data_IF_007090090348
#
_entry.id   IF_007090090348
#
_cell.length_a   1.000
_cell.length_b   1.000
_cell.length_c   1.000
_cell.angle_alpha   90.00
_cell.angle_beta   90.00
_cell.angle_gamma   90.00
#
_symmetry.space_group_name_H-M   'P 1'
#
loop_
_entity.id
_entity.type
_entity.pdbx_description
1 polymer ?
#
# COMPACT_ATOMS: atom_id res chain seq x y z
N UNK A 1 15.14 19.17 -0.26
CA UNK A 1 16.26 18.56 0.01
C UNK A 1 16.77 18.49 -1.19
N UNK A 2 17.75 19.61 -1.91
CA UNK A 2 18.44 19.47 -3.28
C UNK A 2 19.82 17.81 -3.32
N UNK A 3 19.90 18.15 -2.10
CA UNK A 3 21.57 17.14 -2.14
C UNK A 3 20.81 15.63 -1.99
N UNK A 4 19.94 15.50 -1.27
CA UNK A 4 19.73 13.95 -1.49
C UNK A 4 18.82 13.67 -2.70
N UNK A 5 18.43 15.07 -3.53
CA UNK A 5 17.71 14.68 -4.93
C UNK A 5 18.96 14.72 -6.14
N UNK A 6 20.19 15.22 -5.35
CA UNK A 6 21.66 15.01 -6.66
C UNK A 6 22.03 13.68 -6.01
N UNK A 7 22.22 13.28 -4.78
CA UNK A 7 22.12 11.59 -4.27
C UNK A 7 21.49 10.60 -5.10
N UNK A 8 20.04 11.07 -5.33
CA UNK A 8 19.14 9.80 -5.89
C UNK A 8 20.28 9.35 -7.90
N UNK A 9 20.11 10.98 -8.28
CA UNK A 9 20.62 11.15 -9.75
C UNK A 9 21.92 10.43 -9.85
N UNK A 10 22.80 10.47 -9.00
CA UNK A 10 24.35 9.94 -8.74
C UNK A 10 23.67 8.45 -8.56
N UNK A 11 23.09 7.50 -7.32
CA UNK A 11 22.86 6.25 -7.51
C UNK A 11 21.73 5.76 -8.99
N UNK A 12 20.85 6.46 -9.63
CA UNK A 12 20.58 6.53 -10.41
C UNK A 12 21.84 5.65 -12.05
N UNK A 13 22.75 6.54 -12.00
CA UNK A 13 23.63 6.40 -12.91
C UNK A 13 24.83 5.62 -12.58
N UNK A 14 24.84 5.68 -11.10
CA UNK A 14 26.09 4.29 -10.94
C UNK A 14 25.67 3.38 -10.69
N UNK A 15 24.54 2.91 -10.45
CA UNK A 15 23.74 1.68 -10.47
C UNK A 15 23.78 0.97 -12.30
N UNK A 16 23.51 2.18 -12.95
CA UNK A 16 23.29 1.58 -15.09
C UNK A 16 24.93 1.74 -15.23
N UNK A 17 26.02 1.82 -14.52
CA UNK A 17 27.02 1.96 -14.82
C UNK A 17 27.95 0.24 -14.50
N UNK A 18 27.56 0.04 -13.63
CA UNK A 18 27.74 -0.79 -12.84
C UNK A 18 27.23 -2.00 -13.56
N UNK A 19 25.81 -1.86 -13.69
CA UNK A 19 24.80 -2.61 -14.90
C UNK A 19 25.49 -2.60 -16.03
N UNK A 20 25.83 -1.96 -16.60
CA UNK A 20 26.41 -2.00 -18.26
C UNK A 20 27.88 -3.21 -17.70
N UNK A 21 28.67 -2.85 -16.96
CA UNK A 21 29.69 -3.34 -16.77
C UNK A 21 30.01 -4.87 -16.62
N UNK A 22 28.77 -4.98 -15.76
CA UNK A 22 28.46 -6.40 -15.27
C UNK A 22 27.98 -7.21 -16.92
N UNK A 23 27.33 -6.40 -17.85
CA UNK A 23 26.88 -6.95 -18.55
C UNK A 23 27.61 -7.25 -19.61
N UNK A 24 28.12 -6.67 -19.98
CA UNK A 24 30.29 -6.51 -20.79
C UNK A 24 30.80 -7.64 -20.10
N UNK A 25 30.93 -8.14 -19.08
CA UNK A 25 32.04 -8.75 -18.23
C UNK A 25 31.26 -10.32 -18.79
N UNK A 26 29.78 -10.71 -17.92
CA UNK A 26 29.08 -11.40 -18.82
C UNK A 26 29.48 -11.84 -20.24
N UNK A 27 29.24 -11.29 -21.26
CA UNK A 27 29.39 -11.63 -22.97
C UNK A 27 30.58 -11.64 -22.85
N UNK A 28 31.54 -11.46 -23.00
CA UNK A 28 33.35 -11.46 -22.59
C UNK A 28 33.20 -12.79 -22.01
N UNK A 29 32.78 -13.22 -20.99
CA UNK A 29 32.98 -14.57 -19.98
C UNK A 29 32.78 -15.96 -21.56
N UNK A 30 31.58 -15.77 -21.81
CA UNK A 30 30.54 -16.58 -22.26
C UNK A 30 31.25 -16.38 -23.77
N UNK A 31 31.85 -15.72 -24.27
CA UNK A 31 32.14 -15.35 -25.82
C UNK A 31 30.63 -15.68 -26.45
N UNK A 32 29.54 -14.51 -26.05
CA UNK A 32 28.62 -14.36 -26.70
C UNK A 32 28.63 -12.50 -27.13
N UNK A 33 28.43 -12.50 -28.37
CA UNK A 33 28.47 -11.60 -29.39
C UNK A 33 27.00 -10.30 -29.17
N UNK A 34 25.78 -10.89 -28.76
CA UNK A 34 24.71 -10.27 -28.25
C UNK A 34 24.30 -10.83 -26.49
N UNK A 35 23.34 -10.27 -26.31
CA UNK A 35 22.54 -10.73 -25.41
C UNK A 35 21.49 -10.78 -25.83
N UNK A 36 20.91 -10.63 -26.86
CA UNK A 36 19.73 -10.57 -27.67
C UNK A 36 18.88 -12.05 -27.86
N UNK A 37 19.82 -12.88 -28.12
CA UNK A 37 19.38 -14.44 -28.36
C UNK A 37 18.91 -14.74 -27.03
N UNK A 38 19.44 -14.57 -26.37
CA UNK A 38 19.69 -15.19 -24.73
C UNK A 38 18.77 -14.33 -24.22
N UNK A 39 17.65 -13.24 -24.40
CA UNK A 39 17.06 -12.31 -23.60
C UNK A 39 16.04 -12.97 -24.42
N UNK A 40 15.88 -13.27 -25.71
CA UNK A 40 14.84 -13.35 -26.52
C UNK A 40 14.26 -15.24 -26.01
N UNK A 41 14.76 -15.96 -25.33
CA UNK A 41 14.54 -17.39 -25.15
C UNK A 41 14.26 -17.03 -23.61
N UNK A 42 14.80 -16.05 -22.89
CA UNK A 42 14.19 -16.05 -21.56
C UNK A 42 12.91 -15.35 -21.26
N UNK A 43 12.91 -14.22 -22.42
CA UNK A 43 11.12 -13.77 -22.53
C UNK A 43 10.38 -14.84 -23.16
N UNK A 44 10.75 -15.95 -23.94
CA UNK A 44 9.87 -16.81 -24.27
C UNK A 44 9.29 -17.90 -23.57
N UNK A 45 10.30 -17.94 -22.47
CA UNK A 45 10.37 -19.11 -21.72
C UNK A 45 9.43 -18.38 -20.80
N UNK A 46 9.19 -17.24 -19.83
CA UNK A 46 8.59 -16.00 -19.25
C UNK A 46 6.99 -16.39 -19.60
N UNK A 47 6.87 -15.72 -21.03
CA UNK A 47 5.66 -15.94 -21.73
C UNK A 47 5.02 -17.48 -21.68
N UNK A 48 6.07 -18.40 -21.87
CA UNK A 48 5.36 -20.19 -22.03
C UNK A 48 4.56 -20.22 -20.84
N UNK A 49 5.39 -19.96 -19.84
CA UNK A 49 5.01 -20.47 -18.11
C UNK A 49 3.99 -19.86 -17.72
N UNK A 50 3.88 -18.20 -18.25
CA UNK A 50 2.63 -17.32 -18.12
C UNK A 50 1.74 -18.17 -18.80
N UNK A 51 0.83 -18.44 -20.30
CA UNK A 51 0.46 -19.17 -20.92
C UNK A 51 0.39 -20.17 -19.90
N UNK A 52 0.63 -21.35 -19.94
CA UNK A 52 0.71 -22.15 -19.33
C UNK A 52 0.16 -22.25 -17.43
N UNK A 53 0.27 -20.75 -17.07
CA UNK A 53 -0.86 -20.66 -15.71
C UNK A 53 -1.48 -20.39 -16.05
N UNK A 54 -1.87 -19.56 -16.86
CA UNK A 54 -2.89 -18.79 -17.36
C UNK A 54 -4.27 -20.50 -17.35
N UNK A 55 -3.95 -21.25 -18.32
CA UNK A 55 -4.61 -22.66 -19.21
C UNK A 55 -4.85 -23.35 -17.64
N UNK A 56 -4.46 -22.70 -16.21
CA UNK A 56 -5.07 -23.89 -14.61
C UNK A 56 -6.33 -22.77 -14.83
N UNK A 57 -6.64 -21.94 -14.95
CA UNK A 57 -7.93 -20.54 -14.53
C UNK A 57 -8.74 -21.60 -15.90
N UNK A 58 -10.16 -21.87 -15.36
CA UNK A 58 -11.28 -22.10 -15.84
C UNK A 58 -11.82 -20.83 -16.80
N UNK A 59 -11.88 -21.33 -18.28
CA UNK A 59 -12.35 -20.57 -18.88
C UNK A 59 -13.57 -20.00 -18.70
N UNK A 60 -14.14 -18.48 -18.31
CA UNK A 60 -14.99 -17.66 -17.67
C UNK A 60 -14.78 -16.37 -17.61
N UNK A 61 -15.91 -15.83 -17.47
CA UNK A 61 -15.99 -13.91 -16.94
C UNK A 61 -16.13 -14.00 -15.32
N UNK A 62 -14.87 -13.47 -14.47
CA UNK A 62 -15.40 -12.99 -13.46
C UNK A 62 -15.70 -11.55 -13.15
N UNK A 63 -16.16 -11.03 -11.79
CA UNK A 63 -16.65 -9.52 -12.04
C UNK A 63 -15.99 -9.38 -10.65
N UNK A 64 -15.79 -8.42 -10.17
CA UNK A 64 -15.63 -7.92 -8.97
C UNK A 64 -15.57 -6.44 -8.78
N UNK A 65 -16.24 -6.24 -7.48
CA UNK A 65 -15.69 -4.76 -7.04
C UNK A 65 -15.64 -4.63 -5.87
N UNK A 66 -14.65 -3.46 -5.25
CA UNK A 66 -14.60 -2.79 -4.15
C UNK A 66 -14.49 -1.00 -4.06
N UNK A 67 -14.68 -0.99 -2.37
CA UNK A 67 -14.72 0.42 -2.42
C UNK A 67 -13.72 0.89 -1.09
N UNK A 68 -13.24 2.21 -1.99
CA UNK A 68 -11.95 2.59 -1.21
C UNK A 68 -12.89 3.70 -0.13
N UNK A 69 -11.81 4.15 0.52
CA UNK A 69 -12.38 5.48 1.31
C UNK A 69 -11.81 6.44 0.17
N UNK A 70 -12.61 7.33 0.35
CA UNK A 70 -13.15 8.60 -0.49
C UNK A 70 -12.13 9.53 -0.12
N UNK A 71 -12.51 10.80 -1.33
CA UNK A 71 -12.19 12.42 -0.86
C UNK A 71 -13.01 12.80 -0.55
N UNK A 72 -12.77 13.96 0.23
CA UNK A 72 -14.00 15.41 1.03
C UNK A 72 -14.28 16.20 -0.23
N UNK A 73 -15.90 16.48 -0.72
CA UNK A 73 -16.18 17.24 -0.97
C UNK A 73 -16.81 18.31 -0.18
N UNK A 74 -16.62 19.80 -0.84
CA UNK A 74 -17.23 20.92 0.16
C UNK A 74 -18.55 20.46 0.27
N UNK A 75 -19.49 20.72 1.77
CA UNK A 75 -20.87 20.20 2.09
C UNK A 75 -21.70 21.87 0.92
N UNK A 76 -22.72 22.03 0.96
CA UNK A 76 -23.24 23.35 0.48
C UNK A 76 -23.35 24.06 1.92
N UNK A 77 -23.74 25.65 1.83
CA UNK A 77 -23.26 26.53 2.77
C UNK A 77 -23.89 25.61 3.93
N UNK A 78 -23.45 26.16 5.12
CA UNK A 78 -23.64 25.46 6.18
C UNK A 78 -23.54 23.55 6.46
N UNK A 79 -23.16 23.33 5.75
CA UNK A 79 -23.15 21.72 5.58
C UNK A 79 -21.78 21.20 5.54
N UNK A 80 -21.62 20.01 6.29
CA UNK A 80 -20.13 19.87 6.61
C UNK A 80 -19.61 18.63 5.43
N UNK A 81 -18.43 18.79 5.11
CA UNK A 81 -17.83 17.76 3.64
C UNK A 81 -18.02 17.17 3.98
N UNK A 82 -18.63 16.27 2.30
CA UNK A 82 -18.98 14.96 2.47
C UNK A 82 -18.23 14.04 1.69
N UNK A 83 -17.95 12.96 2.35
CA UNK A 83 -17.40 12.21 1.92
C UNK A 83 -17.72 11.18 0.87
N UNK A 84 -16.88 11.38 -0.30
CA UNK A 84 -16.95 10.43 -1.68
C UNK A 84 -16.56 9.27 -1.52
N UNK A 85 -16.89 7.85 -1.93
CA UNK A 85 -16.16 7.00 -1.75
C UNK A 85 -15.82 6.29 -3.23
N UNK A 86 -14.65 5.82 -3.21
CA UNK A 86 -14.26 5.69 -5.04
C UNK A 86 -14.62 3.88 -4.63
N UNK A 87 -15.57 3.72 -5.87
CA UNK A 87 -15.12 1.98 -6.50
C UNK A 87 -14.08 2.27 -7.55
N UNK A 88 -13.75 0.72 -7.32
CA UNK A 88 -13.13 0.10 -8.48
C UNK A 88 -13.20 -0.98 -8.54
N UNK A 89 -13.88 -1.01 -9.74
CA UNK A 89 -14.49 -2.68 -10.64
C UNK A 89 -13.50 -3.27 -11.56
N UNK A 90 -13.72 -4.39 -11.67
CA UNK A 90 -12.87 -5.16 -12.78
C UNK A 90 -13.96 -6.45 -13.52
N UNK A 91 -14.01 -6.61 -14.41
CA UNK A 91 -13.61 -8.36 -14.83
C UNK A 91 -13.08 -8.77 -15.80
N UNK A 92 -12.46 -9.94 -14.98
CA UNK A 92 -11.58 -10.46 -15.68
C UNK A 92 -12.30 -11.72 -16.86
N UNK A 93 -11.53 -11.63 -17.92
CA UNK A 93 -12.06 -12.95 -18.79
C UNK A 93 -10.72 -13.79 -19.33
N UNK A 94 -10.98 -14.80 -18.85
CA UNK A 94 -10.02 -16.25 -19.28
C UNK A 94 -10.85 -16.68 -20.13
N UNK A 95 -9.43 -17.18 -21.24
CA UNK A 95 -9.80 -17.81 -22.64
C UNK A 95 -8.76 -18.16 -23.14
N UNK A 96 -8.82 -19.75 -23.28
CA UNK A 96 -7.74 -20.54 -22.78
C UNK A 96 -6.25 -20.16 -22.26
N UNK A 97 -5.29 -19.66 -23.21
CA UNK A 97 -3.74 -19.25 -22.65
C UNK A 97 -3.99 -17.91 -22.28
N UNK A 98 -4.66 -17.12 -22.75
CA UNK A 98 -5.10 -15.55 -22.65
C UNK A 98 -5.86 -14.80 -21.16
N UNK A 99 -5.70 -13.27 -21.09
CA UNK A 99 -6.68 -13.39 -19.63
C UNK A 99 -6.31 -11.47 -19.97
N UNK A 100 -7.72 -11.02 -20.10
CA UNK A 100 -8.28 -9.78 -20.47
C UNK A 100 -8.96 -9.40 -19.15
N UNK A 101 -8.31 -8.22 -18.65
CA UNK A 101 -9.23 -7.21 -17.40
C UNK A 101 -9.24 -6.16 -18.04
N UNK A 102 -10.84 -6.02 -17.41
CA UNK A 102 -11.65 -4.81 -18.10
C UNK A 102 -12.16 -3.81 -17.04
N UNK A 103 -11.82 -2.72 -16.97
CA UNK A 103 -11.84 -1.56 -15.55
C UNK A 103 -13.63 -0.78 -15.24
N UNK A 104 -14.11 -1.24 -16.52
CA UNK A 104 -15.21 -0.28 -16.69
C UNK A 104 -16.19 -0.84 -15.25
N UNK A 105 -17.12 0.29 -15.19
CA UNK A 105 -17.56 0.39 -14.49
C UNK A 105 -16.80 1.03 -12.80
N UNK A 106 -15.58 1.15 -13.12
CA UNK A 106 -14.34 2.17 -11.85
C UNK A 106 -14.84 3.60 -12.16
N UNK A 107 -14.65 4.27 -10.80
CA UNK A 107 -15.11 5.67 -10.26
C UNK A 107 -14.34 6.72 -11.41
N UNK A 108 -15.01 7.56 -11.48
CA UNK A 108 -14.13 9.26 -12.43
C UNK A 108 -13.04 9.88 -11.51
N UNK A 109 -12.23 10.05 -12.59
CA UNK A 109 -10.86 10.85 -12.29
C UNK A 109 -11.65 11.59 -10.83
N UNK A 110 -10.94 12.21 -10.00
CA UNK A 110 -10.90 12.54 -8.63
C UNK A 110 -10.32 14.20 -8.79
N UNK A 111 -10.94 15.14 -8.35
CA UNK A 111 -10.20 16.76 -8.26
C UNK A 111 -9.13 16.72 -7.33
N UNK A 112 -8.37 15.92 -6.97
CA UNK A 112 -7.33 15.25 -6.02
C UNK A 112 -5.92 14.74 -6.69
N UNK A 113 -5.06 14.76 -6.50
CA UNK A 113 -3.95 14.23 -6.70
C UNK A 113 -3.51 12.55 -6.80
N UNK A 114 -4.71 11.83 -6.42
CA UNK A 114 -4.55 10.26 -6.22
C UNK A 114 -4.99 9.44 -7.07
N UNK A 115 -5.16 10.10 -8.88
CA UNK A 115 -5.42 9.63 -9.80
C UNK A 115 -4.46 8.66 -10.57
N UNK A 116 -4.57 7.74 -11.49
CA UNK A 116 -3.86 6.95 -11.72
C UNK A 116 -3.33 7.12 -13.32
N UNK A 117 -2.51 7.03 -13.72
CA UNK A 117 -2.05 6.80 -14.94
C UNK A 117 -2.49 4.92 -15.81
N UNK A 118 -2.74 4.82 -17.08
CA UNK A 118 -2.69 3.44 -17.73
C UNK A 118 -1.83 2.42 -17.17
N UNK A 119 -0.56 3.12 -17.13
CA UNK A 119 1.02 2.56 -17.14
C UNK A 119 0.53 1.68 -15.65
N UNK A 120 0.56 2.99 -14.87
CA UNK A 120 0.47 1.93 -13.45
C UNK A 120 -0.70 1.14 -13.23
N UNK A 121 -2.16 1.55 -13.66
CA UNK A 121 -3.12 0.55 -13.64
C UNK A 121 -2.19 -0.97 -14.40
N UNK A 122 -1.97 -0.57 -15.94
CA UNK A 122 -1.17 -2.24 -15.82
C UNK A 122 -0.18 -2.95 -15.20
N UNK A 123 0.42 -1.95 -14.61
CA UNK A 123 1.52 -2.44 -13.60
C UNK A 123 1.01 -3.26 -12.91
N UNK A 124 0.51 -2.79 -11.62
CA UNK A 124 0.30 -3.30 -10.50
C UNK A 124 -1.14 -4.49 -10.80
N UNK A 125 -2.02 -4.45 -12.07
CA UNK A 125 -3.20 -5.12 -12.31
C UNK A 125 -2.12 -6.55 -12.81
N UNK A 126 -1.03 -6.31 -13.74
CA UNK A 126 -0.01 -7.73 -13.63
C UNK A 126 0.54 -8.22 -12.46
N UNK A 127 0.45 -7.47 -11.87
CA UNK A 127 1.43 -7.84 -10.41
C UNK A 127 0.73 -8.69 -10.01
N UNK A 128 -0.75 -8.29 -9.89
CA UNK A 128 -2.05 -9.36 -8.83
C UNK A 128 -1.75 -10.53 -9.84
N UNK A 129 -2.16 -10.37 -11.25
CA UNK A 129 -2.30 -11.84 -11.92
C UNK A 129 -1.03 -12.88 -11.60
N UNK A 130 0.22 -11.89 -11.66
CA UNK A 130 1.40 -12.65 -11.28
C UNK A 130 1.34 -13.38 -10.13
N UNK A 131 1.17 -12.63 -8.98
CA UNK A 131 1.02 -13.24 -7.67
C UNK A 131 0.26 -14.35 -7.31
N UNK A 132 -0.86 -14.41 -8.24
CA UNK A 132 -1.84 -15.18 -7.97
C UNK A 132 -1.30 -16.76 -8.88
N UNK A 133 -0.78 -16.47 -10.40
CA UNK A 133 -0.59 -17.20 -11.56
C UNK A 133 0.67 -17.77 -11.21
N UNK A 134 1.62 -17.31 -11.43
CA UNK A 134 2.89 -17.38 -11.67
C UNK A 134 3.79 -16.82 -10.84
N UNK A 135 3.79 -16.88 -9.61
CA UNK A 135 5.15 -16.00 -8.66
C UNK A 135 6.65 -16.56 -9.25
N UNK A 136 6.49 -17.73 -9.17
CA UNK A 136 7.90 -18.11 -9.54
C UNK A 136 8.63 -17.46 -10.92
N UNK A 137 7.88 -17.03 -11.87
CA UNK A 137 8.24 -17.06 -13.15
C UNK A 137 9.09 -15.50 -12.84
N UNK A 138 9.80 -15.42 -14.06
CA UNK A 138 10.61 -13.75 -13.86
C UNK A 138 10.01 -12.41 -14.51
N UNK A 139 10.55 -11.78 -13.62
CA UNK A 139 9.53 -10.47 -14.05
C UNK A 139 10.04 -10.16 -15.56
N UNK A 140 9.20 -9.94 -16.94
CA UNK A 140 10.26 -9.45 -18.06
C UNK A 140 8.51 -9.24 -18.74
N UNK A 141 9.11 -8.32 -20.06
CA UNK A 141 7.76 -8.33 -21.01
C UNK A 141 6.85 -9.98 -21.70
N UNK A 142 7.72 -11.32 -21.55
CA UNK A 142 6.85 -12.22 -21.62
C UNK A 142 5.83 -12.47 -20.50
N UNK A 143 6.49 -12.66 -19.29
CA UNK A 143 5.28 -12.53 -18.23
C UNK A 143 4.02 -11.72 -18.36
N UNK A 144 3.91 -10.70 -19.37
CA UNK A 144 2.80 -9.81 -19.52
C UNK A 144 2.21 -10.05 -20.61
N UNK A 145 2.70 -10.55 -21.60
CA UNK A 145 2.03 -10.70 -23.23
C UNK A 145 1.31 -11.04 -23.26
N UNK A 146 0.73 -12.14 -22.50
CA UNK A 146 -0.80 -12.89 -22.45
C UNK A 146 -2.01 -12.30 -21.17
N UNK A 147 -1.65 -11.18 -21.09
CA UNK A 147 -2.51 -10.59 -20.26
C UNK A 147 -2.79 -8.95 -21.05
N UNK A 148 -3.77 -8.58 -20.91
CA UNK A 148 -4.15 -7.57 -21.51
C UNK A 148 -5.37 -6.65 -20.95
N UNK A 149 -5.36 -5.21 -20.48
CA UNK A 149 -5.73 -4.26 -19.67
C UNK A 149 -6.43 -3.36 -20.28
N UNK A 150 -7.86 -3.26 -20.05
CA UNK A 150 -8.50 -1.37 -20.46
C UNK A 150 -8.91 -1.12 -18.96
N UNK A 151 -8.89 0.29 -19.29
CA UNK A 151 -10.07 1.10 -18.40
C UNK A 151 -10.63 2.15 -19.16
N UNK A 152 -11.65 2.97 -18.45
CA UNK A 152 -12.63 3.64 -19.21
C UNK A 152 -11.24 5.39 -19.53
N UNK A 153 -11.12 5.79 -20.12
CA UNK A 153 -10.48 7.28 -20.43
C UNK A 153 -11.36 8.14 -19.40
N UNK A 154 -10.78 8.85 -18.50
CA UNK A 154 -11.37 9.50 -17.25
C UNK A 154 -11.84 9.20 -16.41
N UNK A 155 -11.54 7.83 -16.39
CA UNK A 155 -11.43 7.07 -14.58
C UNK A 155 -10.40 7.33 -14.07
N UNK A 156 -10.62 7.12 -12.68
CA UNK A 156 -9.40 7.20 -11.74
C UNK A 156 -8.50 6.51 -12.09
N UNK A 157 -8.52 5.32 -13.00
CA UNK A 157 -7.73 4.23 -13.63
C UNK A 157 -6.81 4.63 -15.16
N UNK A 158 -7.36 5.35 -15.24
CA UNK A 158 -6.67 6.06 -16.33
C UNK A 158 -7.10 7.74 -16.73
N UNK A 159 -6.64 8.24 -15.66
CA UNK A 159 -6.69 10.05 -16.03
C UNK A 159 -5.53 10.11 -17.33
N UNK A 160 -5.88 11.50 -17.80
CA UNK A 160 -5.36 12.21 -18.61
C UNK A 160 -4.50 13.73 -18.15
N UNK A 161 -3.99 14.08 -19.09
CA UNK A 161 -3.52 15.38 -18.47
C UNK A 161 -4.95 16.57 -18.95
N UNK A 162 -4.78 17.30 -17.88
CA UNK A 162 -4.07 18.08 -16.53
C UNK A 162 -4.43 17.03 -15.11
N UNK A 163 -5.10 15.78 -15.02
CA UNK A 163 -5.03 15.38 -13.88
C UNK A 163 -3.91 15.65 -13.25
N UNK A 164 -4.03 15.42 -11.75
CA UNK A 164 -2.93 15.44 -10.59
C UNK A 164 -2.61 13.78 -10.01
N UNK A 165 -1.78 13.33 -10.08
CA UNK A 165 -1.31 12.09 -10.12
C UNK A 165 0.08 11.83 -8.91
N UNK A 166 0.28 12.73 -7.82
CA UNK A 166 1.10 13.02 -7.04
C UNK A 166 1.08 11.94 -5.90
N UNK A 167 -0.38 11.29 -5.76
CA UNK A 167 -0.65 10.54 -4.41
C UNK A 167 -1.33 9.03 -4.91
N UNK A 168 -1.09 8.83 -6.37
CA UNK A 168 -1.44 7.62 -7.36
C UNK A 168 -1.53 6.24 -6.65
N UNK A 169 -0.95 5.96 -5.58
CA UNK A 169 -0.52 4.93 -4.76
C UNK A 169 -1.30 4.65 -3.61
N UNK A 170 -2.13 5.69 -3.48
CA UNK A 170 -3.63 5.73 -2.59
C UNK A 170 -4.23 4.47 -3.56
N UNK A 171 -4.55 4.11 -5.24
CA UNK A 171 -5.51 3.88 -5.58
C UNK A 171 -4.98 2.74 -6.34
N UNK A 172 -3.77 3.47 -6.98
CA UNK A 172 -3.20 2.07 -7.54
C UNK A 172 -2.54 0.55 -6.55
N UNK A 173 -2.47 1.03 -5.53
CA UNK A 173 -2.08 -0.24 -4.83
C UNK A 173 -3.54 -1.06 -4.24
N UNK A 174 -4.56 -0.88 -4.70
CA UNK A 174 -5.86 -2.04 -4.28
C UNK A 174 -5.99 -2.64 -5.49
N UNK A 175 -5.75 -2.59 -6.71
CA UNK A 175 -5.39 -3.37 -8.27
C UNK A 175 -5.21 -5.14 -7.92
N UNK A 176 -4.06 -5.11 -7.13
CA UNK A 176 -4.17 -6.52 -6.46
C UNK A 176 -5.25 -7.23 -6.17
N UNK A 177 -5.70 -6.38 -4.80
CA UNK A 177 -6.44 -6.37 -3.94
C UNK A 177 -8.25 -6.43 -5.19
N UNK A 178 -8.51 -6.10 -6.36
CA UNK A 178 -9.73 -6.13 -7.32
C UNK A 178 -9.45 -6.90 -7.73
N UNK A 179 -8.12 -7.36 -8.55
CA UNK A 179 -8.06 -8.69 -8.99
C UNK A 179 -7.91 -9.98 -8.56
N UNK A 180 -7.53 -9.77 -7.13
CA UNK A 180 -7.63 -11.48 -6.69
C UNK A 180 -8.98 -11.45 -6.14
N UNK A 181 -9.89 -10.25 -5.70
CA UNK A 181 -11.34 -10.87 -5.36
C UNK A 181 -12.17 -11.37 -7.64
N UNK A 182 -11.57 -10.76 -8.27
CA UNK A 182 -12.37 -11.26 -9.34
C UNK A 182 -11.67 -13.07 -9.73
N UNK A 183 -10.78 -12.89 -9.51
CA UNK A 183 -9.90 -14.12 -9.30
C UNK A 183 -10.51 -15.47 -8.30
N UNK A 184 -10.71 -15.15 -7.19
CA UNK A 184 -11.14 -15.91 -6.25
C UNK A 184 -12.53 -16.72 -6.32
N UNK A 185 -13.21 -16.42 -7.79
CA UNK A 185 -14.29 -17.08 -8.30
C UNK A 185 -14.14 -17.79 -8.60
N UNK A 186 -12.67 -18.46 -9.35
CA UNK A 186 -11.99 -19.05 -10.39
C UNK A 186 -11.15 -19.87 -10.20
N UNK A 187 -10.25 -19.62 -8.73
CA UNK A 187 -8.80 -20.38 -7.82
C UNK A 187 -8.62 -19.51 -6.62
N UNK A 188 -10.10 -19.97 -5.60
CA UNK A 188 -9.89 -19.34 -4.28
C UNK A 188 -8.82 -19.80 -3.52
N UNK A 189 -8.25 -20.94 -3.88
CA UNK A 189 -7.43 -21.64 -2.79
C UNK A 189 -6.04 -21.13 -3.27
N UNK A 190 -6.02 -19.99 -4.25
CA UNK A 190 -4.67 -19.00 -4.67
C UNK A 190 -4.09 -17.69 -4.02
N UNK A 191 -5.45 -17.30 -4.54
CA UNK A 191 -5.65 -15.78 -3.67
C UNK A 191 -5.79 -15.34 -2.27
N UNK A 192 -5.03 -14.36 -1.75
CA UNK A 192 -5.16 -13.93 -0.32
C UNK A 192 -6.41 -13.34 -0.13
N UNK A 193 -7.07 -13.22 1.12
CA UNK A 193 -7.79 -12.20 1.04
C UNK A 193 -7.37 -10.95 1.11
N UNK A 194 -8.03 -10.01 1.66
CA UNK A 194 -8.11 -7.81 1.39
C UNK A 194 -7.00 -7.83 2.53
N UNK A 195 -5.82 -7.23 2.15
CA UNK A 195 -5.15 -6.59 3.71
C UNK A 195 -5.61 -4.72 3.53
N UNK A 196 -4.34 -4.40 4.29
CA UNK A 196 -4.71 -2.48 4.41
C UNK A 196 -4.54 -2.44 3.06
N UNK A 197 -4.37 -3.08 1.62
CA UNK A 197 -3.64 -2.39 0.52
C UNK A 197 -2.80 -1.07 0.57
N UNK A 198 -2.90 -0.54 0.34
CA UNK A 198 -2.40 1.25 -0.03
C UNK A 198 -1.17 1.36 1.52
N UNK A 199 0.28 2.10 1.37
CA UNK A 199 0.51 2.40 2.18
C UNK A 199 0.07 3.71 2.51
N UNK A 200 0.35 3.36 3.96
CA UNK A 200 0.19 4.94 4.46
C UNK A 200 1.66 5.52 4.83
N UNK A 201 1.39 6.63 3.73
CA UNK A 201 2.86 7.06 3.55
C UNK A 201 2.69 8.80 4.58
N UNK A 202 3.61 8.86 5.14
CA UNK A 202 3.64 10.26 6.41
C UNK A 202 4.44 10.94 5.70
N UNK A 203 4.29 11.87 5.21
CA UNK A 203 5.20 13.50 4.71
C UNK A 203 4.73 14.24 6.23
N UNK A 204 6.20 14.59 6.67
CA UNK A 204 6.42 16.23 7.65
C UNK A 204 7.47 17.40 7.11
N UNK A 205 6.89 18.21 7.14
CA UNK A 205 7.77 19.22 6.69
C UNK A 205 7.93 20.26 8.12
N UNK A 206 9.09 21.00 8.33
CA UNK A 206 8.89 22.09 9.03
C UNK A 206 10.46 22.75 9.33
N UNK A 207 10.61 23.51 10.85
CA UNK A 207 12.00 23.87 10.98
C UNK A 207 12.60 23.27 11.75
N UNK A 208 13.71 22.72 12.05
CA UNK A 208 14.19 21.78 13.06
C UNK A 208 15.41 22.85 13.12
N UNK A 209 15.07 23.17 14.76
CA UNK A 209 15.79 23.92 15.63
C UNK A 209 17.12 22.91 16.23
N UNK A 210 17.10 22.01 16.36
CA UNK A 210 18.29 21.36 17.19
C UNK A 210 19.77 21.46 17.17
N UNK A 211 20.02 21.90 15.43
CA UNK A 211 20.98 22.25 15.14
C UNK A 211 20.74 23.52 14.71
N UNK A 212 21.70 24.49 15.02
CA UNK A 212 21.92 25.92 15.00
C UNK A 212 21.71 26.59 13.09
N UNK A 213 20.85 27.11 13.43
CA UNK A 213 20.67 27.38 11.58
C UNK A 213 21.45 28.28 10.74
N UNK A 214 21.66 28.18 9.90
CA UNK A 214 22.73 29.10 8.61
C UNK A 214 21.95 30.61 8.30
N UNK A 215 21.89 31.25 9.65
CA UNK A 215 21.71 32.71 9.48
C UNK A 215 20.49 33.12 10.01
N UNK A 216 20.07 33.98 11.06
CA UNK A 216 19.00 35.15 11.69
C UNK A 216 17.89 34.26 12.08
N UNK A 217 18.00 33.57 12.98
CA UNK A 217 17.26 33.21 13.65
C UNK A 217 15.81 31.93 13.28
N UNK A 218 16.29 31.28 12.65
CA UNK A 218 15.15 30.09 11.98
C UNK A 218 15.88 28.73 11.63
N UNK A 219 15.73 27.88 12.28
CA UNK A 219 15.88 26.39 12.35
C UNK A 219 16.31 25.88 10.61
N UNK A 220 17.00 25.03 10.13
CA UNK A 220 16.87 24.36 9.19
C UNK A 220 15.35 23.59 8.62
N UNK A 221 15.43 23.74 7.67
CA UNK A 221 13.79 23.15 6.82
C UNK A 221 14.59 21.82 6.78
N UNK A 222 13.17 20.90 6.93
CA UNK A 222 13.36 19.68 6.96
C UNK A 222 12.23 19.07 5.93
N UNK A 223 12.15 17.79 5.13
CA UNK A 223 11.41 17.30 4.93
C UNK A 223 11.51 15.65 5.09
N UNK A 224 11.00 14.92 5.63
CA UNK A 224 11.11 13.58 5.66
C UNK A 224 9.43 12.93 5.42
N UNK A 225 9.64 12.34 4.22
CA UNK A 225 8.56 10.89 4.43
C UNK A 225 9.08 9.79 4.50
N UNK A 226 8.49 8.60 5.04
CA UNK A 226 8.42 6.96 5.16
C UNK A 226 7.39 6.62 4.99
N UNK A 227 7.20 5.08 4.88
CA UNK A 227 6.12 4.32 4.82
C UNK A 227 6.01 3.50 5.99
N UNK A 228 4.73 3.28 6.13
CA UNK A 228 4.01 2.52 7.39
C UNK A 228 2.96 1.59 6.53
N UNK A 229 3.28 0.52 6.70
CA UNK A 229 2.30 -0.69 6.47
C UNK A 229 1.54 -1.55 7.60
N UNK A 230 0.39 -1.70 7.09
CA UNK A 230 -0.89 -2.54 7.98
C UNK A 230 -0.81 -3.74 7.47
N UNK A 231 -2.22 -4.50 8.38
CA UNK A 231 -1.70 -6.23 7.70
C UNK A 231 -1.88 -6.78 6.29
N UNK A 232 -1.26 -7.28 5.85
CA UNK A 232 -1.64 -8.69 5.22
C UNK A 232 -3.03 -9.33 4.90
N UNK A 233 -3.89 -9.58 4.12
CA UNK A 233 -4.84 -10.20 4.23
C UNK A 233 -4.57 -12.09 4.70
N UNK A 234 -5.31 -12.36 5.03
CA UNK A 234 -4.98 -13.91 5.32
C UNK A 234 -5.08 -15.18 3.73
N UNK A 235 -3.64 -15.62 3.69
CA UNK A 235 -3.40 -16.64 2.84
C UNK A 235 -4.00 -17.65 3.11
N UNK A 236 -4.61 -18.62 2.02
CA UNK A 236 -5.77 -20.34 1.88
C UNK A 236 -4.75 -21.01 3.24
N UNK A 237 -3.59 -21.03 2.98
CA UNK A 237 -3.19 -22.01 3.90
C UNK A 237 -2.48 -21.53 5.20
N UNK A 238 -2.20 -19.97 5.45
CA UNK A 238 -1.50 -19.48 6.57
C UNK A 238 -2.12 -18.06 6.76
N UNK A 239 -2.01 -17.68 8.07
CA UNK A 239 -2.36 -16.17 8.79
C UNK A 239 -1.78 -15.02 7.74
N UNK A 240 -2.44 -14.18 7.82
CA UNK A 240 -1.62 -12.68 6.74
C UNK A 240 -0.35 -11.95 7.74
N UNK A 241 0.67 -11.49 7.03
CA UNK A 241 1.78 -11.16 7.77
C UNK A 241 1.10 -9.68 8.62
N UNK A 242 1.49 -9.79 9.66
CA UNK A 242 1.36 -8.59 10.41
C UNK A 242 2.28 -7.30 9.83
N UNK A 243 1.73 -6.61 9.48
CA UNK A 243 2.70 -5.11 9.36
C UNK A 243 4.12 -5.13 8.31
N UNK A 244 3.04 -5.84 7.21
CA UNK A 244 4.03 -6.06 6.02
C UNK A 244 3.17 -5.55 4.94
N UNK A 245 3.66 -4.79 4.36
CA UNK A 245 3.53 -4.15 3.06
C UNK A 245 3.23 -5.25 1.57
N UNK A 246 1.89 -4.83 1.14
CA UNK A 246 1.63 -5.61 0.19
C UNK A 246 1.05 -4.57 -0.40
N UNK A 247 0.98 -4.75 -1.89
CA UNK A 247 1.66 -5.02 -3.14
C UNK A 247 2.72 -4.57 -2.74
N UNK A 248 3.42 -3.81 -1.95
CA UNK A 248 4.89 -3.37 -1.74
C UNK A 248 6.03 -3.88 -1.51
N UNK A 249 7.09 -3.60 -1.80
CA UNK A 249 8.11 -4.77 -1.83
C UNK A 249 8.63 -3.41 -0.10
N UNK A 250 8.36 -2.50 0.21
CA UNK A 250 8.89 -1.56 1.16
C UNK A 250 9.02 -2.18 2.44
N UNK A 251 10.31 -0.99 3.51
CA UNK A 251 10.14 -2.03 4.41
C UNK A 251 10.14 -0.83 5.59
N UNK A 252 10.02 -0.92 6.64
CA UNK A 252 9.46 0.34 7.67
C UNK A 252 11.02 1.10 7.71
N UNK A 253 10.96 2.43 8.10
CA UNK A 253 12.35 2.66 8.41
C UNK A 253 12.28 2.80 10.37
N UNK A 254 13.97 2.34 10.10
CA UNK A 254 14.04 2.48 11.99
C UNK A 254 13.71 3.40 12.59
N UNK A 255 13.15 3.55 14.06
CA UNK A 255 13.32 4.91 14.51
C UNK A 255 14.44 5.98 14.84
N UNK A 256 15.23 5.38 14.80
CA UNK A 256 16.92 5.75 15.48
C UNK A 256 16.90 6.53 13.87
N UNK A 257 17.14 6.27 12.89
CA UNK A 257 16.85 7.38 11.64
C UNK A 257 15.73 8.24 11.24
N UNK A 258 14.58 7.90 11.69
CA UNK A 258 13.57 9.07 11.88
C UNK A 258 14.23 10.14 13.07
N UNK A 259 14.64 9.82 14.24
CA UNK A 259 14.59 10.61 14.95
C UNK A 259 16.50 11.24 14.63
N UNK A 260 17.13 10.63 14.13
CA UNK A 260 18.28 11.12 13.70
C UNK A 260 18.41 12.26 12.55
N UNK A 261 17.48 12.09 11.71
CA UNK A 261 17.16 12.72 10.38
C UNK A 261 16.18 13.90 10.48
N UNK A 262 15.23 13.76 11.13
CA UNK A 262 14.24 14.80 11.79
C UNK A 262 13.78 15.30 12.69
N UNK A 263 13.01 15.72 13.42
CA UNK A 263 12.98 16.73 15.02
C UNK A 263 11.33 15.84 15.22
N UNK A 264 11.56 14.89 14.82
CA UNK A 264 10.44 13.51 15.66
C UNK A 264 10.88 12.45 16.23
N UNK A 265 10.33 12.14 17.10
CA UNK A 265 10.91 11.35 18.55
C UNK A 265 9.22 10.09 17.83
N UNK A 266 9.98 8.69 17.85
CA UNK A 266 9.02 7.83 17.84
C UNK A 266 8.34 7.30 19.52
N UNK A 267 7.65 7.56 19.97
CA UNK A 267 6.88 7.20 21.02
C UNK A 267 6.78 5.82 21.22
N UNK A 268 6.26 5.25 20.42
CA UNK A 268 5.38 3.78 20.44
C UNK A 268 5.53 3.25 18.69
N UNK A 269 5.90 2.19 18.65
CA UNK A 269 5.71 1.54 17.87
C UNK A 269 5.27 -0.29 17.89
N UNK A 270 3.96 -0.69 17.85
CA UNK A 270 3.80 -2.11 18.62
C UNK A 270 2.57 -2.42 17.90
N UNK A 271 2.39 -3.60 17.52
CA UNK A 271 1.49 -4.53 17.01
C UNK A 271 0.16 -4.07 17.78
N UNK A 272 -0.78 -3.84 16.88
CA UNK A 272 -2.39 -3.28 17.41
C UNK A 272 -2.88 -5.00 16.99
N UNK A 273 -3.48 -5.55 18.92
CA UNK A 273 -3.81 -6.21 19.37
C UNK A 273 -5.31 -6.61 18.84
N UNK A 274 -5.94 -7.85 17.98
CA UNK A 274 -7.20 -7.95 17.81
C UNK A 274 -7.56 -6.84 16.21
N UNK A 275 -6.41 -6.11 15.39
CA UNK A 275 -6.68 -5.66 14.43
C UNK A 275 -6.95 -6.24 13.37
N UNK A 276 -6.53 -7.59 13.01
CA UNK A 276 -6.34 -8.66 12.40
C UNK A 276 -7.81 -9.39 12.16
N UNK A 277 -8.46 -9.20 10.78
CA UNK A 277 -9.71 -10.11 10.76
C UNK A 277 -9.65 -11.62 11.24
N UNK A 278 -10.35 -11.91 12.12
CA UNK A 278 -10.87 -13.35 12.23
C UNK A 278 -10.94 -14.54 11.47
N UNK A 279 -10.76 -15.63 11.37
CA UNK A 279 -10.80 -16.83 10.45
C UNK A 279 -9.93 -18.39 10.79
N UNK A 280 -10.26 -19.09 10.17
CA UNK A 280 -9.54 -19.79 9.91
C UNK A 280 -8.09 -19.88 9.69
N UNK A 281 -7.92 -19.09 9.24
CA UNK A 281 -6.74 -17.84 8.67
C UNK A 281 -7.26 -16.79 9.64
N UNK A 282 -6.23 -15.87 10.27
CA UNK A 282 -6.02 -14.68 10.50
C UNK A 282 -5.93 -13.92 9.82
N UNK A 283 -6.38 -12.43 9.50
CA UNK A 283 -5.74 -11.56 8.89
C UNK A 283 -4.45 -10.75 9.53
N UNK A 284 -3.39 -10.23 8.57
CA UNK A 284 -2.61 -10.00 9.19
C UNK A 284 -2.64 -8.38 10.39
N UNK A 285 -1.89 -8.37 11.65
CA UNK A 285 -2.23 -7.10 12.52
C UNK A 285 -1.73 -5.90 11.77
N UNK A 286 -2.47 -5.05 12.09
CA UNK A 286 -1.55 -3.24 11.91
C UNK A 286 -0.79 -3.16 13.17
N UNK A 287 -0.34 -1.96 13.29
CA UNK A 287 -0.05 -1.45 13.90
C UNK A 287 -0.17 0.24 14.61
N UNK A 288 0.41 0.02 15.66
CA UNK A 288 0.14 1.62 16.24
C UNK A 288 1.54 2.16 15.85
N UNK A 289 1.75 3.78 15.51
CA UNK A 289 2.96 4.53 15.21
C UNK A 289 2.33 5.85 16.34
N UNK A 290 3.00 5.98 17.30
CA UNK A 290 3.01 7.48 17.94
C UNK A 290 4.19 8.35 17.83
N UNK A 291 4.00 9.30 17.76
CA UNK A 291 4.69 10.40 16.88
C UNK A 291 4.33 11.90 17.89
N UNK A 292 5.86 12.47 18.08
CA UNK A 292 5.81 13.53 19.00
C UNK A 292 7.05 14.10 18.13
N UNK A 293 7.08 15.51 17.79
CA UNK A 293 7.56 16.49 17.28
C UNK A 293 8.33 17.11 18.71
N UNK A 294 9.52 17.57 18.41
CA UNK A 294 10.58 18.27 19.56
C UNK A 294 11.68 18.37 19.16
N UNK A 295 11.74 20.19 19.20
CA UNK A 295 12.65 20.69 19.03
C UNK A 295 12.29 21.35 17.50
N UNK A 296 10.85 21.49 17.32
CA UNK A 296 10.32 22.58 16.47
C UNK A 296 9.39 23.39 16.94
N UNK A 297 9.25 24.74 16.27
CA UNK A 297 8.96 26.21 16.41
C UNK A 297 7.37 26.11 16.30
N UNK A 298 6.70 24.82 16.16
CA UNK A 298 5.10 24.88 16.22
C UNK A 298 5.00 24.85 14.48
N UNK A 299 5.74 24.93 13.76
CA UNK A 299 5.97 24.75 12.18
C UNK A 299 5.68 23.36 10.97
N UNK A 300 5.26 22.43 12.47
CA UNK A 300 5.13 21.16 11.70
C UNK A 300 4.03 21.13 11.18
N UNK A 301 4.55 20.99 9.33
CA UNK A 301 2.99 20.31 8.72
C UNK A 301 3.04 18.89 8.40
N UNK A 302 2.01 18.07 8.38
CA UNK A 302 1.86 16.54 8.31
C UNK A 302 0.84 16.21 7.28
N UNK A 303 1.27 15.63 6.31
CA UNK A 303 0.82 15.23 5.26
C UNK A 303 0.73 13.79 4.98
N UNK A 304 -0.63 13.15 5.48
CA UNK A 304 -1.19 11.76 5.49
C UNK A 304 -1.73 11.28 4.22
N UNK A 305 -1.57 10.45 3.66
CA UNK A 305 -1.96 9.44 2.81
C UNK A 305 -2.33 8.38 3.33
N UNK A 306 -3.72 8.19 3.67
CA UNK A 306 -3.97 7.28 3.81
C UNK A 306 -5.78 6.65 3.83
N UNK A 307 -5.81 5.68 4.66
CA UNK A 307 -6.93 4.66 3.56
C UNK A 307 -7.54 3.51 4.07
N UNK A 308 -8.29 3.08 4.29
CA UNK A 308 -9.02 1.78 5.27
C UNK A 308 -9.34 2.66 6.54
N UNK A 309 -9.45 4.00 6.62
CA UNK A 309 -10.02 4.44 7.85
C UNK A 309 -11.79 4.05 8.00
N UNK A 310 -12.24 4.50 6.90
CA UNK A 310 -14.15 4.06 6.94
C UNK A 310 -14.04 2.77 6.32
N UNK A 311 -13.59 2.20 4.92
CA UNK A 311 -14.13 0.77 4.49
C UNK A 311 -12.79 0.05 5.21
N UNK A 312 -13.54 -0.96 5.88
CA UNK A 312 -12.40 -2.36 6.65
C UNK A 312 -11.85 -2.74 5.20
N UNK A 313 -10.57 -3.81 5.42
CA UNK A 313 -10.71 -5.33 4.75
C UNK A 313 -11.54 -5.81 4.75
N UNK A 314 -12.20 -6.36 3.85
CA UNK A 314 -12.87 -7.38 3.63
C UNK A 314 -12.15 -9.03 4.13
N UNK A 315 -12.74 -9.88 4.58
CA UNK A 315 -12.67 -11.28 4.94
C UNK A 315 -13.27 -11.75 3.49
N UNK A 316 -13.04 -13.24 3.87
CA UNK A 316 -13.30 -13.84 2.95
C UNK A 316 -13.54 -15.41 3.05
N UNK A 317 -14.58 -16.22 2.66
CA UNK A 317 -14.99 -17.34 3.01
C UNK A 317 -15.21 -17.75 4.42
N UNK A 318 -16.44 -16.57 4.83
CA UNK A 318 -16.79 -16.99 6.26
C UNK A 318 -15.82 -16.07 7.26
N UNK A 319 -14.31 -15.31 6.46
CA UNK A 319 -13.32 -14.61 7.93
C UNK A 319 -13.52 -13.39 7.66
N UNK A 320 -13.68 -12.75 8.95
CA UNK A 320 -14.53 -10.93 9.20
C UNK A 320 -13.70 -10.15 8.56
N UNK A 321 -13.65 -9.05 8.92
CA UNK A 321 -12.82 -8.03 8.29
C UNK A 321 -12.01 -7.87 9.35
N UNK A 322 -10.86 -6.93 8.73
CA UNK A 322 -9.88 -6.39 9.43
C UNK A 322 -10.59 -5.58 10.45
N UNK A 323 -9.84 -4.65 11.48
CA UNK A 323 -9.68 -3.67 11.69
C UNK A 323 -9.36 -2.27 11.16
N UNK A 324 -10.55 -1.37 11.07
CA UNK A 324 -9.93 -0.01 10.51
C UNK A 324 -9.10 0.66 10.95
N UNK A 325 -8.34 1.68 10.35
CA UNK A 325 -7.41 2.59 10.17
C UNK A 325 -7.92 3.28 11.41
N UNK A 326 -7.27 4.37 12.36
CA UNK A 326 -7.32 6.00 13.10
C UNK A 326 -5.91 6.45 12.98
N UNK A 327 -6.66 7.87 12.42
CA UNK A 327 -5.27 9.09 12.67
C UNK A 327 -6.15 10.00 13.43
N UNK A 328 -5.53 10.43 14.46
CA UNK A 328 -5.33 11.60 15.54
C UNK A 328 -4.39 12.05 15.97
N UNK A 329 -4.61 13.45 16.66
CA UNK A 329 -3.67 14.14 17.47
C UNK A 329 -4.39 14.13 18.86
N UNK A 330 -3.40 13.67 20.33
CA UNK A 330 -4.26 14.40 21.60
C UNK A 330 -3.19 14.98 22.25
N UNK A 331 -3.21 15.48 23.21
CA UNK A 331 -2.31 16.38 23.79
C UNK A 331 -1.21 15.61 24.36
N UNK A 332 -0.12 15.86 24.94
CA UNK A 332 1.23 14.86 25.27
C UNK A 332 0.47 15.23 26.46
N UNK A 333 0.20 16.62 27.66
CA UNK A 333 0.15 16.55 28.71
C UNK A 333 -1.51 16.78 28.70
N UNK A 334 -2.33 16.33 28.95
CA UNK A 334 -3.75 16.60 29.20
C UNK A 334 -4.63 17.87 29.85
N UNK A 335 -4.80 18.78 29.10
CA UNK A 335 -5.70 19.72 30.06
C UNK A 335 -6.43 19.50 31.02
N UNK A 336 -6.94 20.36 31.40
CA UNK A 336 -8.33 20.51 32.47
C UNK A 336 -9.42 21.27 31.80
N UNK A 337 -10.56 20.58 31.73
CA UNK A 337 -11.16 19.62 31.17
C UNK A 337 -9.91 19.07 30.31
N UNK A 338 -9.96 17.59 30.05
CA UNK A 338 -9.05 17.17 28.71
C UNK A 338 -9.96 17.09 27.28
N UNK A 339 -9.25 17.90 26.84
CA UNK A 339 -9.65 17.83 25.21
C UNK A 339 -9.83 16.78 24.29
N UNK A 340 -10.84 16.47 23.40
CA UNK A 340 -10.95 15.42 22.74
C UNK A 340 -10.47 14.98 21.55
N UNK A 341 -9.81 14.19 21.07
CA UNK A 341 -8.53 13.72 20.25
C UNK A 341 -9.11 14.46 18.92
N UNK A 342 -8.16 15.25 18.05
CA UNK A 342 -8.74 15.44 16.90
C UNK A 342 -8.30 14.59 16.04
N UNK A 343 -9.54 14.83 14.84
CA UNK A 343 -9.77 13.59 13.85
C UNK A 343 -9.49 14.68 12.64
N UNK A 344 -8.21 14.98 12.08
CA UNK A 344 -8.06 15.77 10.59
C UNK A 344 -8.35 14.66 9.79
N UNK A 345 -8.62 15.01 8.46
CA UNK A 345 -8.88 14.31 7.57
C UNK A 345 -7.60 13.62 7.12
N UNK A 346 -7.85 12.13 6.63
CA UNK A 346 -6.56 11.57 6.80
C UNK A 346 -5.73 11.49 5.28
N UNK A 347 -6.35 12.31 4.69
CA UNK A 347 -5.61 12.78 3.12
C UNK A 347 -5.31 14.43 2.57
N UNK A 348 -5.70 14.91 4.06
CA UNK A 348 -5.30 16.55 4.24
C UNK A 348 -3.95 17.30 4.60
N UNK A 349 -3.93 17.81 4.27
CA UNK A 349 -2.40 18.40 4.89
C UNK A 349 -3.27 18.92 6.24
N UNK A 350 -2.20 18.85 7.08
CA UNK A 350 -2.71 19.11 8.80
C UNK A 350 -1.10 19.70 9.49
N UNK A 351 -1.89 20.98 10.00
CA UNK A 351 -0.68 21.76 11.02
C UNK A 351 -0.84 20.98 12.30
N UNK A 352 0.24 20.30 13.06
CA UNK A 352 0.40 19.72 14.41
C UNK A 352 0.90 21.35 14.83
N UNK A 353 -0.35 21.09 16.34
CA UNK A 353 -0.20 22.00 17.29
C UNK A 353 0.91 21.84 18.01
N UNK A 354 2.09 22.50 18.34
CA UNK A 354 2.96 22.06 19.51
C UNK A 354 2.05 21.78 20.78
N UNK A 355 2.70 20.34 21.49
CA UNK A 355 1.72 19.94 22.50
C UNK A 355 1.46 18.50 22.34
N UNK A 356 1.30 18.67 20.59
CA UNK A 356 0.08 17.29 20.58
C UNK A 356 1.23 15.92 19.98
N UNK A 357 0.89 14.84 20.21
CA UNK A 357 1.24 13.70 19.66
C UNK A 357 0.62 13.30 18.33
N UNK A 358 1.11 12.51 17.09
CA UNK A 358 0.37 11.71 15.99
C UNK A 358 0.14 10.28 16.48
N UNK A 359 -1.06 10.18 16.83
CA UNK A 359 -1.40 9.00 16.73
C UNK A 359 -1.82 8.47 15.70
N UNK A 360 -1.03 7.01 15.30
CA UNK A 360 -1.34 6.01 13.76
C UNK A 360 -1.94 5.17 14.27
N UNK A 361 -3.37 4.82 13.70
CA UNK A 361 -3.60 2.99 14.40
C UNK A 361 -3.77 2.54 13.02
N UNK A 362 -2.64 1.81 12.52
CA UNK A 362 -2.74 1.54 10.82
C UNK A 362 -3.70 -0.05 11.20
N UNK A 363 -4.57 0.13 9.98
CA UNK A 363 -5.65 -1.24 9.69
C UNK A 363 -5.23 -2.32 9.28
N UNK A 364 -5.67 -3.60 9.61
CA UNK A 364 -5.31 -5.22 9.32
C UNK A 364 -6.23 -5.66 8.62
N UNK A 365 -5.63 -6.32 8.30
CA UNK A 365 -5.90 -7.44 6.76
C UNK A 365 -7.77 -8.14 7.49
N UNK A 366 -8.04 -8.41 6.09
CA UNK A 366 -8.97 -9.97 6.78
C UNK A 366 -8.78 -11.27 6.73
N UNK A 367 -9.86 -11.56 7.29
CA UNK A 367 -9.25 -13.07 7.63
C UNK A 367 -9.64 -14.20 6.00
N UNK A 368 -9.64 -15.46 6.04
CA UNK A 368 -10.34 -16.64 5.44
C UNK A 368 -10.89 -17.52 6.27
N UNK A 369 -11.94 -17.56 5.99
CA UNK A 369 -12.91 -19.21 6.82
C UNK A 369 -13.65 -18.73 8.03
N UNK A 370 -14.62 -19.47 8.12
CA UNK A 370 -14.92 -19.42 9.69
C UNK A 370 -13.85 -19.48 10.93
N UNK A 371 -14.06 -18.37 11.32
CA UNK A 371 -13.27 -18.21 12.89
C UNK A 371 -13.16 -19.14 13.91
N UNK A 372 -14.56 -20.33 14.01
CA UNK A 372 -14.82 -21.20 14.94
C UNK A 372 -14.26 -22.25 14.01
N UNK A 373 -13.45 -22.61 13.16
CA UNK A 373 -12.31 -23.65 12.44
C UNK A 373 -10.88 -23.38 12.75
N UNK A 374 -11.17 -22.32 13.34
CA UNK A 374 -9.09 -22.12 13.34
C UNK A 374 -8.81 -22.90 14.71
N UNK A 375 -7.76 -23.60 14.32
CA UNK A 375 -6.75 -24.17 15.63
C UNK A 375 -7.13 -24.12 16.62
N UNK A 376 -7.07 -24.41 17.99
CA UNK A 376 -7.20 -23.95 19.15
C UNK A 376 -5.79 -23.73 19.66
N UNK A 377 -5.01 -24.29 19.53
CA UNK A 377 -3.15 -24.10 19.64
C UNK A 377 -2.68 -22.85 19.36
N UNK A 378 -3.21 -22.41 18.17
CA UNK A 378 -2.74 -21.15 17.29
C UNK A 378 -3.69 -19.91 17.65
N UNK A 379 -4.78 -20.43 18.39
CA UNK A 379 -5.29 -19.44 19.70
C UNK A 379 -4.62 -19.19 20.63
N UNK A 380 -4.42 -20.14 21.18
CA UNK A 380 -3.23 -19.97 22.32
C UNK A 380 -1.65 -19.44 21.80
N UNK A 381 -1.69 -19.47 20.86
CA UNK A 381 -0.42 -18.55 20.36
C UNK A 381 -0.27 -17.51 20.52
N UNK A 382 -1.32 -16.84 19.63
CA UNK A 382 -2.22 -15.43 19.38
C UNK A 382 -2.65 -14.92 20.93
N UNK A 383 -2.87 -15.46 21.47
CA UNK A 383 -3.02 -15.03 23.00
C UNK A 383 -1.87 -15.01 23.81
N UNK A 384 -0.62 -15.56 23.75
CA UNK A 384 0.75 -15.87 24.31
C UNK A 384 1.61 -14.48 23.66
N UNK A 385 1.37 -14.30 22.40
CA UNK A 385 2.19 -13.34 21.59
C UNK A 385 1.34 -12.00 21.54
N UNK A 386 0.36 -11.97 22.22
CA UNK A 386 -0.74 -10.90 22.35
C UNK A 386 -1.14 -10.08 21.12
N UNK A 387 -1.16 -10.84 20.28
CA UNK A 387 -1.94 -10.47 18.47
C UNK A 387 -3.02 -10.70 18.97
N UNK A 388 -4.09 -11.41 19.62
CA UNK A 388 -5.54 -11.04 20.06
C UNK A 388 -5.33 -10.73 21.83
N UNK A 389 -6.63 -10.51 22.22
CA UNK A 389 -6.40 -10.08 23.55
C UNK A 389 -7.50 -10.97 24.22
N UNK A 390 -7.25 -12.05 25.10
CA UNK A 390 -8.66 -12.59 25.33
C UNK A 390 -10.02 -11.73 25.80
N UNK A 391 -11.10 -12.21 25.72
CA UNK A 391 -12.99 -11.49 25.61
C UNK A 391 -12.40 -11.16 26.90
N UNK A 392 -12.86 -9.52 26.78
CA UNK A 392 -13.18 -8.69 28.58
C UNK A 392 -14.66 -9.60 28.77
#
# INVERSE_FOLDING_TARGET
EPDSVVGDLHAMATSNDVGGARLLEFLEEFDLPSIIPLADEVIARSEQAMRDAILRVPDGMYRHSLTMDGYSEPGRPGEPDREVPITLACTITVTGDTLHIDFDGTSPVAPRGINVVMNYTEAYSTYGIKCALAPDVPNNEGSFRPVTITAPVGSILNCQPPAPVAGRHIVGQWLPAVVHGALAQAIPDQVIADGSSSLWITQFSGSDNRQGGDGAGGGRRFSMAFFNSGGMGARPTKDGLSSTAFPSGVRGVPAEIVEARAPLLIMERSLRPGSGGAGTHRGGLGHRLVIRADGTTGDLRFSPFFDRTRVAAPGRDGGHAGGLGDYFLREIVPSDPPLPPQRPHPKANTHVPQGMEIVMDLPGGGGIGDPRGRDPERIAADLRDGYVTAPG
#
